data_IF_025867989797
#
_entry.id   IF_025867989797
#
_cell.length_a   1.000
_cell.length_b   1.000
_cell.length_c   1.000
_cell.angle_alpha   90.00
_cell.angle_beta   90.00
_cell.angle_gamma   90.00
#
_symmetry.space_group_name_H-M   'P 1'
#
loop_
_entity.id
_entity.type
_entity.pdbx_description
1 polymer ?
2 non-polymer ?
3 water ?
#
# COMPACT_ATOMS: atom_id res chain seq x y z
N UNK A 2 -11.48 19.82 -12.51
CA UNK A 2 -10.76 18.54 -12.86
C UNK A 2 -11.51 17.31 -12.38
N UNK A 3 -10.84 16.16 -12.41
CA UNK A 3 -11.45 14.90 -11.98
C UNK A 3 -11.19 14.58 -10.51
N UNK A 4 -12.15 13.92 -9.87
CA UNK A 4 -11.98 13.52 -8.49
C UNK A 4 -11.85 12.02 -8.50
N UNK A 5 -10.87 11.51 -7.77
CA UNK A 5 -10.62 10.08 -7.68
C UNK A 5 -11.01 9.57 -6.30
N UNK A 6 -11.87 8.58 -6.26
CA UNK A 6 -12.27 8.00 -4.97
C UNK A 6 -11.54 6.68 -4.80
N UNK A 7 -10.83 6.54 -3.67
CA UNK A 7 -10.09 5.31 -3.40
C UNK A 7 -10.98 4.41 -2.56
N UNK A 8 -11.56 3.41 -3.22
CA UNK A 8 -12.49 2.49 -2.56
C UNK A 8 -11.90 1.16 -2.11
N UNK A 9 -10.59 1.10 -1.89
CA UNK A 9 -9.99 -0.15 -1.42
C UNK A 9 -10.68 -0.56 -0.12
N UNK A 10 -11.07 -1.83 0.00
CA UNK A 10 -11.74 -2.31 1.22
C UNK A 10 -11.01 -2.03 2.53
N UNK A 11 -9.69 -1.89 2.48
CA UNK A 11 -8.94 -1.60 3.70
C UNK A 11 -9.15 -0.15 4.11
N UNK A 12 -9.20 0.74 3.12
CA UNK A 12 -9.41 2.14 3.40
C UNK A 12 -10.82 2.25 3.97
N UNK A 13 -11.80 1.69 3.26
CA UNK A 13 -13.18 1.72 3.70
C UNK A 13 -13.32 1.21 5.13
N UNK A 14 -12.63 0.11 5.43
CA UNK A 14 -12.67 -0.48 6.75
C UNK A 14 -12.15 0.52 7.80
N UNK A 15 -10.92 0.99 7.63
CA UNK A 15 -10.33 1.93 8.58
C UNK A 15 -11.09 3.25 8.69
N UNK A 16 -11.67 3.69 7.57
CA UNK A 16 -12.44 4.93 7.57
C UNK A 16 -13.59 4.81 8.57
N UNK A 17 -14.27 3.67 8.55
CA UNK A 17 -15.37 3.44 9.47
C UNK A 17 -15.01 3.71 10.93
N UNK A 18 -13.86 3.20 11.39
CA UNK A 18 -13.50 3.42 12.78
C UNK A 18 -13.02 4.84 13.03
N UNK A 19 -12.54 5.47 11.96
CA UNK A 19 -12.09 6.84 12.03
C UNK A 19 -13.30 7.74 12.32
N UNK A 20 -14.43 7.45 11.66
CA UNK A 20 -15.66 8.22 11.85
C UNK A 20 -16.33 7.99 13.21
N UNK A 21 -16.40 6.73 13.62
CA UNK A 21 -17.03 6.35 14.88
C UNK A 21 -16.65 7.27 16.03
N UNK A 22 -17.66 7.91 16.63
CA UNK A 22 -17.42 8.84 17.72
C UNK A 22 -16.66 8.23 18.88
N UNK A 23 -16.78 6.92 19.06
CA UNK A 23 -16.12 6.29 20.19
C UNK A 23 -14.64 6.04 20.03
N UNK A 24 -14.10 6.24 18.84
CA UNK A 24 -12.68 6.03 18.66
C UNK A 24 -11.92 7.17 19.34
N UNK A 25 -11.10 6.81 20.32
CA UNK A 25 -10.32 7.81 21.04
C UNK A 25 -9.25 8.44 20.18
N UNK A 26 -8.66 9.50 20.72
CA UNK A 26 -7.64 10.26 19.99
C UNK A 26 -6.45 9.42 19.52
N UNK A 27 -5.95 8.53 20.36
CA UNK A 27 -4.82 7.70 19.99
C UNK A 27 -5.08 6.77 18.79
N UNK A 28 -6.23 6.11 18.77
CA UNK A 28 -6.55 5.24 17.65
C UNK A 28 -6.76 6.06 16.38
N UNK A 29 -7.49 7.17 16.56
CA UNK A 29 -7.79 8.07 15.46
C UNK A 29 -6.48 8.40 14.75
N UNK A 30 -5.58 9.03 15.51
CA UNK A 30 -4.27 9.43 15.05
C UNK A 30 -3.61 8.33 14.24
N UNK A 31 -3.48 7.16 14.85
CA UNK A 31 -2.87 6.01 14.20
C UNK A 31 -3.61 5.49 12.98
N UNK A 32 -4.93 5.56 13.01
CA UNK A 32 -5.74 5.10 11.89
C UNK A 32 -5.59 6.01 10.66
N UNK A 33 -5.55 7.32 10.91
CA UNK A 33 -5.41 8.29 9.83
C UNK A 33 -4.06 8.09 9.15
N UNK A 34 -3.01 7.92 9.95
CA UNK A 34 -1.67 7.70 9.42
C UNK A 34 -1.67 6.49 8.48
N UNK A 35 -2.37 5.43 8.89
CA UNK A 35 -2.47 4.22 8.08
C UNK A 35 -3.21 4.49 6.76
N UNK A 36 -4.40 5.08 6.85
CA UNK A 36 -5.16 5.37 5.65
C UNK A 36 -4.39 6.33 4.74
N UNK A 37 -3.47 7.08 5.34
CA UNK A 37 -2.67 8.02 4.57
C UNK A 37 -1.69 7.23 3.73
N UNK A 38 -0.97 6.31 4.35
CA UNK A 38 -0.01 5.49 3.61
C UNK A 38 -0.71 4.71 2.49
N UNK A 39 -1.88 4.16 2.80
CA UNK A 39 -2.62 3.39 1.82
C UNK A 39 -3.01 4.22 0.60
N UNK A 40 -3.43 5.47 0.82
CA UNK A 40 -3.80 6.34 -0.29
C UNK A 40 -2.57 6.77 -1.07
N UNK A 41 -1.44 6.88 -0.37
CA UNK A 41 -0.20 7.27 -0.99
C UNK A 41 0.14 6.22 -2.06
N UNK A 42 -0.14 4.96 -1.75
CA UNK A 42 0.14 3.89 -2.71
C UNK A 42 -0.70 4.06 -3.97
N UNK A 43 -2.00 4.26 -3.80
CA UNK A 43 -2.93 4.44 -4.91
C UNK A 43 -2.60 5.63 -5.79
N UNK A 44 -2.23 6.74 -5.15
CA UNK A 44 -1.93 7.95 -5.90
C UNK A 44 -0.64 7.88 -6.69
N UNK A 45 0.39 7.24 -6.13
CA UNK A 45 1.67 7.14 -6.81
C UNK A 45 1.71 6.10 -7.91
N UNK A 46 0.57 5.50 -8.22
CA UNK A 46 0.50 4.48 -9.26
C UNK A 46 0.88 5.06 -10.63
N UNK A 47 0.93 6.38 -10.70
CA UNK A 47 1.26 7.14 -11.92
C UNK A 47 2.74 7.23 -12.24
N UNK A 48 3.54 7.51 -11.22
CA UNK A 48 4.98 7.67 -11.38
C UNK A 48 5.55 7.05 -12.65
N UNK A 49 6.16 7.88 -13.51
CA UNK A 49 6.75 7.44 -14.78
C UNK A 49 7.93 6.51 -14.57
N UNK A 50 8.07 5.52 -15.44
CA UNK A 50 9.17 4.56 -15.34
C UNK A 50 10.15 4.76 -16.50
N UNK A 51 11.43 4.63 -16.17
CA UNK A 51 12.51 4.77 -17.14
C UNK A 51 13.24 3.44 -17.03
N UNK A 52 13.69 2.86 -18.14
CA UNK A 52 14.36 1.57 -17.99
C UNK A 52 15.87 1.58 -18.15
N UNK A 53 16.53 1.10 -17.10
CA UNK A 53 17.97 1.01 -17.03
C UNK A 53 18.39 -0.44 -17.23
N UNK A 54 19.69 -0.68 -17.17
CA UNK A 54 20.24 -2.03 -17.33
C UNK A 54 21.10 -2.39 -16.11
N UNK A 55 20.61 -3.34 -15.32
CA UNK A 55 21.34 -3.77 -14.14
C UNK A 55 21.98 -5.12 -14.42
N UNK A 56 22.58 -5.71 -13.39
CA UNK A 56 23.22 -7.01 -13.52
C UNK A 56 23.05 -7.82 -12.24
N UNK A 57 22.15 -8.79 -12.27
CA UNK A 57 21.88 -9.65 -11.12
C UNK A 57 23.04 -10.61 -10.93
N UNK A 58 23.03 -11.39 -9.84
CA UNK A 58 24.11 -12.34 -9.54
C UNK A 58 24.12 -13.48 -10.54
N UNK A 59 23.07 -13.55 -11.35
CA UNK A 59 22.95 -14.61 -12.36
C UNK A 59 23.21 -14.14 -13.78
N UNK A 60 22.76 -12.94 -14.14
CA UNK A 60 22.99 -12.43 -15.49
C UNK A 60 22.63 -10.96 -15.59
N UNK A 61 22.79 -10.37 -16.77
CA UNK A 61 22.42 -8.97 -16.96
C UNK A 61 20.92 -8.93 -17.06
N UNK A 62 20.34 -7.74 -17.00
CA UNK A 62 18.90 -7.58 -17.10
C UNK A 62 18.45 -6.16 -17.38
N UNK A 63 17.26 -6.07 -17.96
CA UNK A 63 16.68 -4.78 -18.27
C UNK A 63 15.57 -4.57 -17.25
N UNK A 64 15.76 -3.62 -16.35
CA UNK A 64 14.77 -3.34 -15.32
C UNK A 64 14.27 -1.92 -15.46
N UNK A 65 13.39 -1.53 -14.54
CA UNK A 65 12.82 -0.19 -14.55
C UNK A 65 12.98 0.49 -13.21
N UNK A 66 13.04 1.82 -13.23
CA UNK A 66 13.16 2.60 -12.01
C UNK A 66 12.24 3.81 -12.15
N UNK A 67 11.92 4.46 -11.04
CA UNK A 67 11.05 5.61 -11.12
C UNK A 67 11.69 6.81 -11.81
N UNK A 68 10.98 7.26 -12.84
CA UNK A 68 11.33 8.38 -13.72
C UNK A 68 12.31 9.40 -13.19
N UNK A 69 12.17 9.75 -11.92
CA UNK A 69 13.05 10.76 -11.38
C UNK A 69 12.31 12.07 -11.53
N UNK A 70 11.68 12.50 -10.43
CA UNK A 70 10.93 13.73 -10.39
C UNK A 70 10.89 14.12 -8.92
N UNK A 71 10.70 15.41 -8.66
CA UNK A 71 10.67 15.91 -7.29
C UNK A 71 9.24 16.03 -6.77
N UNK A 72 9.02 15.57 -5.55
CA UNK A 72 7.70 15.61 -4.96
C UNK A 72 7.64 16.51 -3.73
N UNK A 73 6.47 17.10 -3.54
CA UNK A 73 6.27 17.96 -2.40
C UNK A 73 4.99 17.66 -1.67
N UNK A 74 5.09 17.44 -0.37
CA UNK A 74 3.93 17.17 0.45
C UNK A 74 3.73 18.39 1.33
N UNK A 75 2.54 18.99 1.24
CA UNK A 75 2.23 20.19 2.01
C UNK A 75 0.93 20.09 2.79
N UNK A 76 1.03 19.94 4.11
CA UNK A 76 -0.17 19.85 4.94
C UNK A 76 -0.70 21.24 5.23
N UNK A 77 -2.01 21.35 5.43
CA UNK A 77 -2.63 22.62 5.79
C UNK A 77 -2.76 22.62 7.31
N UNK A 78 -2.04 23.48 8.02
CA UNK A 78 -2.13 23.50 9.48
C UNK A 78 -3.59 23.61 9.91
N UNK A 79 -3.98 22.89 10.96
CA UNK A 79 -3.07 22.01 11.68
C UNK A 79 -3.33 20.53 11.40
N UNK A 80 -4.60 20.16 11.25
CA UNK A 80 -4.94 18.76 11.02
C UNK A 80 -4.26 18.16 9.80
N UNK A 81 -3.52 18.97 9.07
CA UNK A 81 -2.86 18.44 7.89
C UNK A 81 -1.66 17.58 8.19
N UNK A 82 -0.98 17.84 9.30
CA UNK A 82 0.19 17.05 9.60
C UNK A 82 -0.13 15.58 9.86
N UNK A 83 -1.37 15.29 10.21
CA UNK A 83 -1.76 13.92 10.48
C UNK A 83 -1.62 12.95 9.32
N UNK A 84 -1.40 13.46 8.12
CA UNK A 84 -1.29 12.62 6.93
C UNK A 84 0.04 12.75 6.18
N UNK A 85 1.02 13.40 6.78
CA UNK A 85 2.30 13.59 6.11
C UNK A 85 3.22 12.37 6.21
N UNK A 86 3.62 12.01 7.43
CA UNK A 86 4.50 10.86 7.64
C UNK A 86 3.98 9.58 6.97
N UNK A 87 2.66 9.45 6.89
CA UNK A 87 2.08 8.29 6.26
C UNK A 87 2.50 8.24 4.80
N UNK A 88 2.50 9.41 4.16
CA UNK A 88 2.89 9.52 2.76
C UNK A 88 4.40 9.45 2.62
N UNK A 89 5.11 10.04 3.57
CA UNK A 89 6.55 10.03 3.53
C UNK A 89 7.13 8.61 3.60
N UNK A 90 6.35 7.67 4.11
CA UNK A 90 6.80 6.27 4.19
C UNK A 90 7.12 5.76 2.80
N UNK A 91 6.23 6.02 1.84
CA UNK A 91 6.43 5.58 0.47
C UNK A 91 7.39 6.47 -0.30
N UNK A 92 7.34 7.77 -0.03
CA UNK A 92 8.21 8.72 -0.74
C UNK A 92 9.01 9.54 0.26
N UNK A 93 10.09 8.95 0.82
CA UNK A 93 10.94 9.60 1.80
C UNK A 93 11.72 10.80 1.24
N UNK A 94 11.88 10.82 -0.08
CA UNK A 94 12.62 11.89 -0.74
C UNK A 94 11.83 13.19 -0.86
N UNK A 95 10.51 13.07 -0.98
CA UNK A 95 9.64 14.23 -1.12
C UNK A 95 9.94 15.22 -0.02
N UNK A 96 9.83 16.50 -0.37
CA UNK A 96 10.07 17.58 0.57
C UNK A 96 8.77 18.02 1.21
N UNK A 97 8.86 18.50 2.45
CA UNK A 97 7.67 18.92 3.17
C UNK A 97 7.55 20.43 3.42
N UNK A 98 6.46 21.01 2.96
CA UNK A 98 6.21 22.42 3.17
C UNK A 98 4.90 22.62 3.93
N UNK A 99 4.80 23.71 4.68
CA UNK A 99 3.60 24.00 5.45
C UNK A 99 2.90 25.28 5.00
N UNK A 100 1.62 25.40 5.32
CA UNK A 100 0.84 26.57 4.98
C UNK A 100 -0.17 26.85 6.07
N UNK A 101 -0.11 28.06 6.63
CA UNK A 101 -1.04 28.47 7.66
C UNK A 101 -2.05 29.43 7.04
N UNK A 102 -3.25 29.48 7.59
CA UNK A 102 -4.29 30.38 7.09
C UNK A 102 -4.99 31.02 8.28
N UNK A 103 -5.37 32.29 8.12
CA UNK A 103 -6.08 33.00 9.18
C UNK A 103 -7.47 33.35 8.65
N UNK A 104 -8.38 33.68 9.54
CA UNK A 104 -9.73 34.03 9.14
C UNK A 104 -10.10 35.34 9.80
N UNK A 105 -10.67 36.28 9.05
CA UNK A 105 -11.05 37.54 9.67
C UNK A 105 -12.56 37.59 9.98
N UNK A 106 -12.93 38.34 11.04
CA UNK A 106 -14.29 38.52 11.53
C UNK A 106 -15.42 38.55 10.50
N UNK A 107 -15.42 39.56 9.64
CA UNK A 107 -16.47 39.68 8.66
C UNK A 107 -15.98 39.31 7.25
N UNK A 108 -15.63 38.04 7.07
CA UNK A 108 -15.15 37.56 5.78
C UNK A 108 -15.73 36.18 5.52
N UNK A 109 -15.73 35.78 4.27
CA UNK A 109 -16.27 34.48 3.87
C UNK A 109 -15.21 33.46 3.46
N UNK A 110 -13.94 33.86 3.48
CA UNK A 110 -12.86 32.98 3.06
C UNK A 110 -11.57 33.12 3.85
N UNK A 111 -10.82 32.02 4.01
CA UNK A 111 -9.56 31.99 4.73
C UNK A 111 -8.54 32.75 3.90
N UNK A 112 -7.37 33.02 4.46
CA UNK A 112 -6.36 33.76 3.71
C UNK A 112 -4.94 33.39 4.09
N UNK A 113 -4.09 33.27 3.07
CA UNK A 113 -2.69 32.94 3.26
C UNK A 113 -2.17 33.71 4.48
N UNK A 114 -1.40 33.04 5.34
CA UNK A 114 -0.88 33.66 6.57
C UNK A 114 0.56 33.27 6.87
N UNK A 115 0.86 31.99 6.69
CA UNK A 115 2.19 31.49 6.96
C UNK A 115 2.52 30.49 5.87
N UNK A 116 3.62 30.73 5.17
CA UNK A 116 4.04 29.84 4.09
C UNK A 116 5.53 29.53 4.13
N UNK A 117 5.85 28.25 4.10
CA UNK A 117 7.23 27.80 4.10
C UNK A 117 7.27 26.65 3.11
N UNK A 118 8.06 26.79 2.07
CA UNK A 118 8.17 25.76 1.05
C UNK A 118 9.63 25.48 0.72
N UNK A 119 9.88 24.34 0.05
CA UNK A 119 11.25 23.98 -0.33
C UNK A 119 11.59 24.94 -1.46
N UNK A 120 12.85 25.33 -1.60
CA UNK A 120 13.25 26.30 -2.64
C UNK A 120 13.06 25.92 -4.11
N UNK A 121 13.08 24.64 -4.42
CA UNK A 121 12.90 24.18 -5.80
C UNK A 121 11.45 24.22 -6.30
N UNK A 122 10.62 25.06 -5.68
CA UNK A 122 9.20 25.19 -6.02
C UNK A 122 8.80 25.03 -7.49
N UNK A 123 9.36 25.87 -8.35
CA UNK A 123 9.06 25.83 -9.78
C UNK A 123 9.13 24.42 -10.37
N UNK A 124 10.09 23.64 -9.89
CA UNK A 124 10.31 22.29 -10.40
C UNK A 124 9.35 21.18 -10.00
N UNK A 125 9.22 20.93 -8.70
CA UNK A 125 8.40 19.84 -8.19
C UNK A 125 6.89 19.88 -8.13
N UNK A 126 6.32 18.68 -8.25
CA UNK A 126 4.88 18.46 -8.19
C UNK A 126 4.52 18.40 -6.71
N UNK A 127 3.40 19.02 -6.36
CA UNK A 127 2.96 19.06 -4.97
C UNK A 127 1.64 18.36 -4.74
N UNK A 128 1.48 17.92 -3.50
CA UNK A 128 0.25 17.27 -3.06
C UNK A 128 -0.12 17.97 -1.76
N UNK A 129 -1.18 18.78 -1.80
CA UNK A 129 -1.65 19.49 -0.61
C UNK A 129 -2.55 18.50 0.11
N UNK A 130 -2.33 18.32 1.41
CA UNK A 130 -3.15 17.39 2.18
C UNK A 130 -3.87 18.02 3.37
N UNK A 131 -5.09 17.56 3.59
CA UNK A 131 -5.92 18.04 4.68
C UNK A 131 -7.00 16.98 4.87
N UNK A 132 -7.23 16.54 6.11
CA UNK A 132 -8.25 15.52 6.36
C UNK A 132 -9.62 15.80 5.76
N UNK A 133 -10.09 17.04 5.93
CA UNK A 133 -11.42 17.42 5.44
C UNK A 133 -11.49 18.54 4.39
N UNK A 134 -12.32 18.32 3.38
CA UNK A 134 -12.55 19.32 2.35
C UNK A 134 -14.02 19.67 2.56
N UNK A 135 -14.29 20.74 3.32
CA UNK A 135 -15.66 21.15 3.64
C UNK A 135 -16.26 22.18 2.68
N UNK A 136 -15.99 23.44 2.96
CA UNK A 136 -16.51 24.52 2.11
C UNK A 136 -15.54 24.75 0.97
N UNK A 137 -14.35 24.16 1.06
CA UNK A 137 -13.35 24.33 0.03
C UNK A 137 -12.58 25.60 0.26
N UNK A 138 -12.99 26.37 1.26
CA UNK A 138 -12.32 27.60 1.57
C UNK A 138 -10.83 27.47 1.77
N UNK A 139 -10.44 26.66 2.75
CA UNK A 139 -9.05 26.43 3.09
C UNK A 139 -8.26 25.84 1.92
N UNK A 140 -8.86 24.91 1.19
CA UNK A 140 -8.17 24.30 0.07
C UNK A 140 -7.82 25.35 -0.99
N UNK A 141 -8.80 26.12 -1.42
CA UNK A 141 -8.58 27.17 -2.43
C UNK A 141 -7.48 28.16 -2.01
N UNK A 142 -7.56 28.68 -0.79
CA UNK A 142 -6.56 29.61 -0.30
C UNK A 142 -5.17 28.98 -0.43
N UNK A 143 -5.08 27.70 -0.07
CA UNK A 143 -3.84 26.95 -0.11
C UNK A 143 -3.29 26.80 -1.53
N UNK A 144 -4.15 26.47 -2.49
CA UNK A 144 -3.71 26.34 -3.88
C UNK A 144 -3.28 27.72 -4.41
N UNK A 145 -4.09 28.75 -4.15
CA UNK A 145 -3.75 30.11 -4.58
C UNK A 145 -2.35 30.40 -4.05
N UNK A 146 -2.09 29.99 -2.81
CA UNK A 146 -0.80 30.19 -2.19
C UNK A 146 0.34 29.55 -3.00
N UNK A 147 0.13 28.32 -3.47
CA UNK A 147 1.17 27.62 -4.24
C UNK A 147 1.32 28.17 -5.66
N UNK A 148 0.21 28.41 -6.35
CA UNK A 148 0.28 28.93 -7.71
C UNK A 148 1.06 30.26 -7.76
N UNK A 149 0.84 31.08 -6.74
CA UNK A 149 1.50 32.36 -6.63
C UNK A 149 3.02 32.19 -6.54
N UNK A 150 3.49 31.05 -6.03
CA UNK A 150 4.93 30.81 -5.93
C UNK A 150 5.47 30.06 -7.14
N UNK A 151 4.59 29.77 -8.09
CA UNK A 151 5.01 29.12 -9.31
C UNK A 151 5.22 27.62 -9.35
N UNK A 152 4.35 26.86 -8.68
CA UNK A 152 4.46 25.42 -8.74
C UNK A 152 3.41 25.11 -9.80
N UNK A 153 3.77 24.36 -10.83
CA UNK A 153 2.78 24.10 -11.87
C UNK A 153 2.13 22.71 -11.86
N UNK A 154 2.26 22.01 -10.74
CA UNK A 154 1.61 20.72 -10.61
C UNK A 154 1.07 20.63 -9.20
N UNK A 155 -0.24 20.67 -9.06
CA UNK A 155 -0.87 20.62 -7.75
C UNK A 155 -2.01 19.61 -7.68
N UNK A 156 -1.95 18.75 -6.67
CA UNK A 156 -2.97 17.73 -6.44
C UNK A 156 -3.46 17.89 -5.01
N UNK A 157 -4.74 17.67 -4.80
CA UNK A 157 -5.28 17.76 -3.46
C UNK A 157 -5.76 16.40 -3.01
N UNK A 158 -5.49 16.06 -1.75
CA UNK A 158 -5.90 14.78 -1.21
C UNK A 158 -6.44 14.93 0.21
N UNK A 159 -7.53 14.23 0.48
CA UNK A 159 -8.20 14.29 1.76
C UNK A 159 -8.92 12.98 2.01
N UNK A 160 -9.41 12.78 3.23
CA UNK A 160 -10.15 11.58 3.58
C UNK A 160 -11.59 11.77 3.15
N UNK A 161 -12.28 12.71 3.79
CA UNK A 161 -13.70 12.98 3.49
C UNK A 161 -13.93 14.38 2.89
N UNK A 162 -14.77 14.45 1.88
CA UNK A 162 -15.08 15.71 1.22
C UNK A 162 -16.58 15.90 1.04
N UNK A 163 -17.02 17.16 1.03
CA UNK A 163 -18.42 17.48 0.84
C UNK A 163 -18.61 18.00 -0.59
N UNK A 164 -19.79 17.80 -1.17
CA UNK A 164 -20.05 18.27 -2.54
C UNK A 164 -19.69 19.73 -2.73
N UNK A 165 -20.22 20.60 -1.87
CA UNK A 165 -19.93 22.02 -1.96
C UNK A 165 -18.45 22.30 -2.08
N UNK A 166 -17.65 21.72 -1.18
CA UNK A 166 -16.21 21.92 -1.20
C UNK A 166 -15.53 21.45 -2.47
N UNK A 167 -16.03 20.35 -3.04
CA UNK A 167 -15.48 19.82 -4.28
C UNK A 167 -15.76 20.84 -5.36
N UNK A 168 -17.00 21.33 -5.37
CA UNK A 168 -17.42 22.32 -6.35
C UNK A 168 -16.61 23.61 -6.23
N UNK A 169 -16.36 24.02 -4.98
CA UNK A 169 -15.59 25.21 -4.73
C UNK A 169 -14.21 25.11 -5.41
N UNK A 170 -13.59 23.94 -5.31
CA UNK A 170 -12.27 23.71 -5.89
C UNK A 170 -12.32 23.63 -7.41
N UNK A 171 -13.31 22.93 -7.92
CA UNK A 171 -13.50 22.79 -9.36
C UNK A 171 -13.54 24.20 -9.96
N UNK A 172 -14.49 24.98 -9.48
CA UNK A 172 -14.69 26.36 -9.91
C UNK A 172 -13.40 27.18 -9.86
N UNK A 173 -12.86 27.35 -8.66
CA UNK A 173 -11.65 28.16 -8.46
C UNK A 173 -10.38 27.64 -9.14
N UNK A 174 -10.23 26.32 -9.24
CA UNK A 174 -9.03 25.74 -9.83
C UNK A 174 -9.35 24.45 -10.60
N UNK A 175 -9.77 24.57 -11.86
CA UNK A 175 -10.09 23.37 -12.65
C UNK A 175 -8.89 22.50 -13.00
N UNK A 176 -7.68 23.04 -12.88
CA UNK A 176 -6.45 22.31 -13.22
C UNK A 176 -5.89 21.46 -12.08
N UNK A 177 -6.64 21.35 -10.98
CA UNK A 177 -6.19 20.57 -9.84
C UNK A 177 -7.09 19.36 -9.67
N UNK A 178 -6.50 18.18 -9.61
CA UNK A 178 -7.29 16.98 -9.41
C UNK A 178 -7.48 16.77 -7.92
N UNK A 179 -8.51 16.03 -7.57
CA UNK A 179 -8.82 15.77 -6.18
C UNK A 179 -8.88 14.28 -5.87
N UNK A 180 -8.24 13.89 -4.79
CA UNK A 180 -8.19 12.50 -4.35
C UNK A 180 -8.84 12.41 -2.98
N UNK A 181 -9.97 11.72 -2.91
CA UNK A 181 -10.68 11.57 -1.65
C UNK A 181 -10.90 10.10 -1.34
N UNK A 182 -11.29 9.80 -0.11
CA UNK A 182 -11.56 8.43 0.30
C UNK A 182 -13.07 8.22 0.44
N UNK A 183 -13.80 9.32 0.49
CA UNK A 183 -15.25 9.26 0.64
C UNK A 183 -15.86 10.62 0.36
N UNK A 184 -17.03 10.61 -0.28
CA UNK A 184 -17.75 11.84 -0.59
C UNK A 184 -19.04 11.80 0.24
N UNK A 185 -19.10 12.61 1.29
CA UNK A 185 -20.30 12.63 2.13
C UNK A 185 -21.39 13.47 1.48
N UNK A 186 -22.51 13.68 2.17
CA UNK A 186 -23.62 14.38 1.53
C UNK A 186 -23.74 15.90 1.57
N UNK A 187 -23.39 16.53 2.69
CA UNK A 187 -23.53 17.97 2.79
C UNK A 187 -22.85 18.59 4.00
N UNK A 188 -23.08 19.89 4.19
CA UNK A 188 -22.53 20.59 5.34
C UNK A 188 -23.68 21.02 6.24
N UNK A 189 -23.39 21.29 7.51
CA UNK A 189 -24.43 21.79 8.41
C UNK A 189 -24.12 23.26 8.68
N UNK A 190 -25.02 23.95 9.36
CA UNK A 190 -24.82 25.36 9.64
C UNK A 190 -23.45 25.75 10.22
N UNK A 191 -22.76 24.84 10.87
CA UNK A 191 -21.47 25.17 11.44
C UNK A 191 -20.31 24.84 10.51
N UNK A 192 -20.61 24.25 9.36
CA UNK A 192 -19.56 23.95 8.41
C UNK A 192 -18.92 22.58 8.50
N UNK A 193 -19.54 21.68 9.27
CA UNK A 193 -19.02 20.32 9.41
C UNK A 193 -19.58 19.40 8.32
N UNK A 194 -18.78 18.45 7.88
CA UNK A 194 -19.24 17.52 6.86
C UNK A 194 -20.17 16.49 7.50
N UNK A 195 -21.26 16.17 6.81
CA UNK A 195 -22.24 15.22 7.30
C UNK A 195 -22.24 13.99 6.41
N UNK A 196 -22.09 12.79 6.99
CA UNK A 196 -21.93 12.47 8.41
C UNK A 196 -20.55 12.85 8.94
N UNK A 197 -19.57 12.84 8.03
CA UNK A 197 -18.22 13.22 8.39
C UNK A 197 -17.51 12.47 9.51
N UNK A 198 -16.72 13.20 10.30
CA UNK A 198 -15.98 12.64 11.41
C UNK A 198 -15.71 13.66 12.52
N UNK A 199 -16.45 14.76 12.51
CA UNK A 199 -16.22 15.77 13.54
C UNK A 199 -15.04 16.66 13.21
N UNK A 200 -14.38 17.16 14.25
CA UNK A 200 -13.24 18.06 14.12
C UNK A 200 -11.89 17.35 14.01
N UNK A 201 -11.43 17.11 12.79
CA UNK A 201 -10.16 16.41 12.56
C UNK A 201 -9.03 16.83 13.51
N UNK A 202 -8.84 18.13 13.68
CA UNK A 202 -7.80 18.61 14.58
C UNK A 202 -7.92 18.15 16.02
N UNK A 203 -9.11 18.25 16.61
CA UNK A 203 -9.28 17.81 18.00
C UNK A 203 -9.10 16.31 18.14
N UNK A 204 -9.67 15.56 17.20
CA UNK A 204 -9.57 14.11 17.23
C UNK A 204 -8.10 13.71 17.08
N UNK A 205 -7.33 14.45 16.29
CA UNK A 205 -5.92 14.15 16.08
C UNK A 205 -5.02 14.46 17.27
N UNK A 206 -4.97 15.72 17.65
CA UNK A 206 -4.11 16.16 18.73
C UNK A 206 -4.70 15.92 20.10
N UNK A 207 -6.01 15.70 20.16
CA UNK A 207 -6.63 15.47 21.45
C UNK A 207 -6.58 16.73 22.28
N UNK A 208 -6.29 17.83 21.62
CA UNK A 208 -6.20 19.12 22.29
C UNK A 208 -6.55 20.26 21.33
N UNK A 209 -6.75 21.45 21.88
CA UNK A 209 -7.10 22.64 21.09
C UNK A 209 -5.86 23.36 20.56
N UNK B 2 -4.81 -22.29 -12.69
CA UNK B 2 -5.52 -21.01 -12.35
C UNK B 2 -4.89 -19.81 -13.02
N UNK B 3 -5.27 -18.60 -12.58
CA UNK B 3 -4.75 -17.37 -13.15
C UNK B 3 -3.55 -16.84 -12.36
N UNK B 4 -2.63 -16.18 -13.07
CA UNK B 4 -1.47 -15.57 -12.42
C UNK B 4 -1.66 -14.07 -12.52
N UNK B 5 -1.47 -13.39 -11.40
CA UNK B 5 -1.62 -11.95 -11.35
C UNK B 5 -0.25 -11.30 -11.20
N UNK B 6 0.06 -10.37 -12.11
CA UNK B 6 1.33 -9.67 -12.03
C UNK B 6 1.07 -8.28 -11.46
N UNK B 7 1.77 -7.92 -10.40
CA UNK B 7 1.62 -6.61 -9.78
C UNK B 7 2.67 -5.68 -10.37
N UNK B 8 2.24 -4.85 -11.31
CA UNK B 8 3.14 -3.93 -12.00
C UNK B 8 3.18 -2.51 -11.47
N UNK B 9 2.85 -2.30 -10.20
CA UNK B 9 2.90 -0.95 -9.65
C UNK B 9 4.33 -0.43 -9.81
N UNK B 10 4.49 0.81 -10.29
CA UNK B 10 5.83 1.39 -10.48
C UNK B 10 6.74 1.38 -9.24
N UNK B 11 6.16 1.36 -8.05
CA UNK B 11 6.98 1.30 -6.84
C UNK B 11 7.57 -0.10 -6.67
N UNK B 12 6.77 -1.12 -6.97
CA UNK B 12 7.22 -2.49 -6.87
C UNK B 12 8.34 -2.65 -7.90
N UNK B 13 8.04 -2.30 -9.14
CA UNK B 13 9.01 -2.38 -10.21
C UNK B 13 10.31 -1.70 -9.82
N UNK B 14 10.21 -0.50 -9.25
CA UNK B 14 11.39 0.25 -8.83
C UNK B 14 12.21 -0.54 -7.81
N UNK B 15 11.57 -0.92 -6.69
CA UNK B 15 12.28 -1.65 -5.65
C UNK B 15 12.80 -3.01 -6.12
N UNK B 16 12.07 -3.65 -7.03
CA UNK B 16 12.50 -4.95 -7.55
C UNK B 16 13.87 -4.81 -8.20
N UNK B 17 14.06 -3.75 -8.98
CA UNK B 17 15.33 -3.50 -9.64
C UNK B 17 16.51 -3.51 -8.69
N UNK B 18 16.40 -2.85 -7.54
CA UNK B 18 17.53 -2.85 -6.62
C UNK B 18 17.67 -4.17 -5.89
N UNK B 19 16.56 -4.90 -5.78
CA UNK B 19 16.57 -6.20 -5.14
C UNK B 19 17.40 -7.16 -5.99
N UNK B 20 17.27 -7.06 -7.31
CA UNK B 20 18.01 -7.91 -8.26
C UNK B 20 19.48 -7.56 -8.36
N UNK B 21 19.78 -6.27 -8.42
CA UNK B 21 21.16 -5.80 -8.56
C UNK B 21 22.11 -6.52 -7.62
N UNK B 22 23.13 -7.15 -8.19
CA UNK B 22 24.10 -7.91 -7.42
C UNK B 22 24.81 -7.09 -6.35
N UNK B 23 24.92 -5.79 -6.56
CA UNK B 23 25.60 -4.95 -5.58
C UNK B 23 24.81 -4.58 -4.33
N UNK B 24 23.52 -4.90 -4.31
CA UNK B 24 22.74 -4.57 -3.12
C UNK B 24 23.12 -5.54 -2.01
N UNK B 25 23.65 -4.99 -0.92
CA UNK B 25 24.06 -5.80 0.21
C UNK B 25 22.89 -6.44 0.92
N UNK B 26 23.20 -7.37 1.81
CA UNK B 26 22.19 -8.10 2.54
C UNK B 26 21.20 -7.22 3.30
N UNK B 27 21.68 -6.19 3.99
CA UNK B 27 20.80 -5.31 4.75
C UNK B 27 19.75 -4.58 3.89
N UNK B 28 20.15 -4.04 2.76
CA UNK B 28 19.20 -3.36 1.88
C UNK B 28 18.20 -4.36 1.31
N UNK B 29 18.75 -5.48 0.85
CA UNK B 29 17.96 -6.55 0.28
C UNK B 29 16.80 -6.86 1.22
N UNK B 30 17.17 -7.28 2.43
CA UNK B 30 16.25 -7.64 3.49
C UNK B 30 15.14 -6.59 3.60
N UNK B 31 15.56 -5.34 3.80
CA UNK B 31 14.62 -4.24 3.94
C UNK B 31 13.76 -3.96 2.71
N UNK B 32 14.34 -4.13 1.53
CA UNK B 32 13.61 -3.90 0.29
C UNK B 32 12.53 -4.98 0.05
N UNK B 33 12.85 -6.23 0.35
CA UNK B 33 11.90 -7.32 0.18
C UNK B 33 10.71 -7.07 1.11
N UNK B 34 11.00 -6.71 2.36
CA UNK B 34 9.94 -6.44 3.33
C UNK B 34 8.97 -5.38 2.77
N UNK B 35 9.54 -4.33 2.18
CA UNK B 35 8.74 -3.27 1.60
C UNK B 35 7.89 -3.79 0.44
N UNK B 36 8.52 -4.48 -0.52
CA UNK B 36 7.75 -5.00 -1.66
C UNK B 36 6.70 -5.99 -1.20
N UNK B 37 6.93 -6.57 -0.03
CA UNK B 37 5.99 -7.53 0.54
C UNK B 37 4.73 -6.79 0.97
N UNK B 38 4.91 -5.72 1.75
CA UNK B 38 3.78 -4.92 2.19
C UNK B 38 2.99 -4.36 0.99
N UNK B 39 3.71 -3.90 -0.03
CA UNK B 39 3.07 -3.33 -1.21
C UNK B 39 2.21 -4.34 -1.94
N UNK B 40 2.67 -5.58 -2.06
CA UNK B 40 1.89 -6.62 -2.72
C UNK B 40 0.71 -7.05 -1.85
N UNK B 41 0.89 -6.94 -0.53
CA UNK B 41 -0.16 -7.32 0.39
C UNK B 41 -1.34 -6.39 0.12
N UNK B 42 -1.06 -5.13 -0.18
CA UNK B 42 -2.14 -4.18 -0.45
C UNK B 42 -2.92 -4.61 -1.69
N UNK B 43 -2.19 -4.90 -2.77
CA UNK B 43 -2.80 -5.31 -4.05
C UNK B 43 -3.63 -6.58 -3.93
N UNK B 44 -3.11 -7.55 -3.19
CA UNK B 44 -3.81 -8.82 -3.04
C UNK B 44 -5.07 -8.73 -2.20
N UNK B 45 -5.05 -7.93 -1.14
CA UNK B 45 -6.21 -7.80 -0.27
C UNK B 45 -7.31 -6.92 -0.82
N UNK B 46 -7.16 -6.48 -2.07
CA UNK B 46 -8.17 -5.62 -2.68
C UNK B 46 -9.51 -6.35 -2.81
N UNK B 47 -9.49 -7.66 -2.60
CA UNK B 47 -10.67 -8.54 -2.70
C UNK B 47 -11.57 -8.53 -1.48
N UNK B 48 -10.96 -8.60 -0.30
CA UNK B 48 -11.68 -8.64 0.97
C UNK B 48 -13.12 -8.15 0.88
N UNK B 49 -14.07 -9.03 1.19
CA UNK B 49 -15.51 -8.72 1.16
C UNK B 49 -15.87 -7.68 2.20
N UNK B 50 -16.81 -6.81 1.84
CA UNK B 50 -17.28 -5.76 2.72
C UNK B 50 -18.71 -6.01 3.16
N UNK B 51 -18.95 -5.73 4.43
CA UNK B 51 -20.27 -5.89 5.04
C UNK B 51 -20.59 -4.49 5.56
N UNK B 52 -21.83 -4.03 5.44
CA UNK B 52 -22.10 -2.70 5.94
C UNK B 52 -22.87 -2.58 7.23
N UNK B 53 -22.22 -1.91 8.19
CA UNK B 53 -22.77 -1.68 9.51
C UNK B 53 -23.27 -0.24 9.60
N UNK B 54 -23.76 0.12 10.78
CA UNK B 54 -24.25 1.47 11.03
C UNK B 54 -23.53 2.07 12.23
N UNK B 55 -22.70 3.08 11.99
CA UNK B 55 -21.96 3.74 13.06
C UNK B 55 -22.60 5.09 13.34
N UNK B 56 -21.97 5.86 14.21
CA UNK B 56 -22.46 7.18 14.56
C UNK B 56 -21.28 8.14 14.80
N UNK B 57 -21.03 9.03 13.83
CA UNK B 57 -19.95 9.99 13.94
C UNK B 57 -20.35 11.08 14.94
N UNK B 58 -19.42 11.99 15.28
CA UNK B 58 -19.72 13.06 16.23
C UNK B 58 -20.71 14.06 15.66
N UNK B 59 -21.03 13.92 14.38
CA UNK B 59 -21.97 14.82 13.72
C UNK B 59 -23.32 14.18 13.47
N UNK B 60 -23.35 12.92 13.06
CA UNK B 60 -24.63 12.24 12.80
C UNK B 60 -24.43 10.75 12.65
N UNK B 61 -25.51 10.02 12.39
CA UNK B 61 -25.42 8.58 12.20
C UNK B 61 -24.88 8.40 10.79
N UNK B 62 -24.47 7.18 10.46
CA UNK B 62 -23.96 6.90 9.13
C UNK B 62 -23.92 5.42 8.80
N UNK B 63 -23.92 5.13 7.49
CA UNK B 63 -23.86 3.77 7.03
C UNK B 63 -22.47 3.61 6.47
N UNK B 64 -21.65 2.82 7.16
CA UNK B 64 -20.27 2.58 6.73
C UNK B 64 -20.05 1.11 6.38
N UNK B 65 -18.84 0.75 6.02
CA UNK B 65 -18.51 -0.63 5.68
C UNK B 65 -17.29 -1.10 6.46
N UNK B 66 -17.22 -2.40 6.69
CA UNK B 66 -16.09 -3.00 7.41
C UNK B 66 -15.73 -4.29 6.68
N UNK B 67 -14.54 -4.81 6.94
CA UNK B 67 -14.15 -6.03 6.26
C UNK B 67 -14.94 -7.24 6.72
N UNK B 68 -15.54 -7.90 5.72
CA UNK B 68 -16.38 -9.09 5.85
C UNK B 68 -16.22 -9.93 7.11
N UNK B 69 -14.99 -10.13 7.54
CA UNK B 69 -14.76 -10.97 8.69
C UNK B 69 -14.48 -12.35 8.13
N UNK B 70 -13.19 -12.67 8.05
CA UNK B 70 -12.74 -13.96 7.56
C UNK B 70 -11.36 -14.16 8.17
N UNK B 71 -10.94 -15.41 8.29
CA UNK B 71 -9.65 -15.71 8.89
C UNK B 71 -8.58 -15.89 7.82
N UNK B 72 -7.43 -15.28 8.05
CA UNK B 72 -6.31 -15.36 7.11
C UNK B 72 -5.10 -16.09 7.67
N UNK B 73 -4.38 -16.74 6.77
CA UNK B 73 -3.19 -17.45 7.17
C UNK B 73 -2.03 -17.17 6.23
N UNK B 74 -0.92 -16.79 6.84
CA UNK B 74 0.28 -16.51 6.09
C UNK B 74 1.25 -17.64 6.42
N UNK B 75 1.74 -18.33 5.40
CA UNK B 75 2.66 -19.44 5.59
C UNK B 75 3.90 -19.34 4.72
N UNK B 76 5.04 -19.02 5.33
CA UNK B 76 6.29 -18.91 4.58
C UNK B 76 6.92 -20.29 4.42
N UNK B 77 7.64 -20.49 3.32
CA UNK B 77 8.33 -21.75 3.08
C UNK B 77 9.76 -21.54 3.55
N UNK B 78 10.16 -22.21 4.63
CA UNK B 78 11.52 -22.07 5.14
C UNK B 78 12.53 -22.25 4.01
N UNK B 79 13.58 -21.44 3.99
CA UNK B 79 13.78 -20.39 4.98
C UNK B 79 13.52 -19.00 4.42
N UNK B 80 13.85 -18.77 3.14
CA UNK B 80 13.67 -17.46 2.54
C UNK B 80 12.25 -16.96 2.58
N UNK B 81 11.34 -17.80 3.07
CA UNK B 81 9.96 -17.37 3.12
C UNK B 81 9.66 -16.36 4.22
N UNK B 82 10.38 -16.41 5.33
CA UNK B 82 10.09 -15.48 6.39
C UNK B 82 10.35 -14.03 5.99
N UNK B 83 11.16 -13.83 4.96
CA UNK B 83 11.45 -12.47 4.52
C UNK B 83 10.27 -11.66 4.04
N UNK B 84 9.12 -12.31 3.83
CA UNK B 84 7.93 -11.62 3.34
C UNK B 84 6.72 -11.72 4.26
N UNK B 85 6.91 -12.20 5.49
CA UNK B 85 5.78 -12.35 6.40
C UNK B 85 5.39 -11.04 7.10
N UNK B 86 6.29 -10.49 7.91
CA UNK B 86 6.01 -9.24 8.64
C UNK B 86 5.52 -8.13 7.72
N UNK B 87 5.95 -8.16 6.47
CA UNK B 87 5.52 -7.14 5.54
C UNK B 87 4.04 -7.24 5.31
N UNK B 88 3.55 -8.48 5.23
CA UNK B 88 2.14 -8.74 5.01
C UNK B 88 1.38 -8.54 6.33
N UNK B 89 2.00 -8.95 7.43
CA UNK B 89 1.37 -8.80 8.72
C UNK B 89 1.07 -7.34 9.09
N UNK B 90 1.77 -6.40 8.45
CA UNK B 90 1.53 -4.98 8.71
C UNK B 90 0.09 -4.63 8.33
N UNK B 91 -0.37 -5.12 7.19
CA UNK B 91 -1.73 -4.85 6.75
C UNK B 91 -2.75 -5.77 7.41
N UNK B 92 -2.38 -7.01 7.68
CA UNK B 92 -3.29 -7.96 8.30
C UNK B 92 -2.65 -8.54 9.55
N UNK B 93 -2.65 -7.78 10.65
CA UNK B 93 -2.06 -8.22 11.92
C UNK B 93 -2.77 -9.41 12.55
N UNK B 94 -4.05 -9.59 12.18
CA UNK B 94 -4.86 -10.67 12.73
C UNK B 94 -4.52 -12.03 12.14
N UNK B 95 -4.10 -12.05 10.88
CA UNK B 95 -3.76 -13.30 10.21
C UNK B 95 -2.81 -14.12 11.07
N UNK B 96 -2.97 -15.43 11.00
CA UNK B 96 -2.12 -16.34 11.76
C UNK B 96 -0.96 -16.81 10.90
N UNK B 97 0.15 -17.12 11.55
CA UNK B 97 1.34 -17.54 10.83
C UNK B 97 1.74 -18.99 11.04
N UNK B 98 1.87 -19.72 9.93
CA UNK B 98 2.26 -21.11 10.00
C UNK B 98 3.49 -21.32 9.14
N UNK B 99 4.31 -22.30 9.50
CA UNK B 99 5.54 -22.59 8.75
C UNK B 99 5.54 -23.98 8.12
N UNK B 100 6.38 -24.16 7.12
CA UNK B 100 6.48 -25.44 6.44
C UNK B 100 7.91 -25.67 6.01
N UNK B 101 8.48 -26.78 6.45
CA UNK B 101 9.84 -27.12 6.08
C UNK B 101 9.79 -28.25 5.06
N UNK B 102 10.79 -28.33 4.19
CA UNK B 102 10.86 -29.37 3.18
C UNK B 102 12.28 -29.93 3.12
N UNK B 103 12.40 -31.23 2.89
CA UNK B 103 13.72 -31.85 2.77
C UNK B 103 13.85 -32.37 1.35
N UNK B 104 15.07 -32.67 0.93
CA UNK B 104 15.29 -33.20 -0.41
C UNK B 104 16.16 -34.45 -0.29
N UNK B 105 15.80 -35.52 -0.99
CA UNK B 105 16.62 -36.73 -0.92
C UNK B 105 17.53 -36.86 -2.14
N UNK B 106 18.71 -37.48 -1.95
CA UNK B 106 19.75 -37.72 -2.96
C UNK B 106 19.29 -37.98 -4.38
N UNK B 107 18.62 -39.11 -4.60
CA UNK B 107 18.15 -39.46 -5.94
C UNK B 107 16.64 -39.25 -6.08
N UNK B 108 16.22 -37.99 -6.03
CA UNK B 108 14.81 -37.64 -6.17
C UNK B 108 14.72 -36.37 -7.00
N UNK B 109 13.53 -36.14 -7.55
CA UNK B 109 13.28 -34.96 -8.40
C UNK B 109 12.38 -33.91 -7.74
N UNK B 110 11.91 -34.20 -6.52
CA UNK B 110 11.00 -33.29 -5.84
C UNK B 110 11.19 -33.19 -4.32
N UNK B 111 10.93 -32.00 -3.75
CA UNK B 111 11.05 -31.76 -2.31
C UNK B 111 9.95 -32.55 -1.63
N UNK B 112 9.99 -32.64 -0.31
CA UNK B 112 8.98 -33.38 0.41
C UNK B 112 8.68 -32.83 1.80
N UNK B 113 7.39 -32.75 2.13
CA UNK B 113 6.94 -32.29 3.43
C UNK B 113 7.90 -32.82 4.50
N UNK B 114 8.27 -31.98 5.46
CA UNK B 114 9.21 -32.39 6.51
C UNK B 114 8.86 -31.84 7.88
N UNK B 115 8.48 -30.57 7.89
CA UNK B 115 8.13 -29.90 9.15
C UNK B 115 6.91 -29.05 8.87
N UNK B 116 5.86 -29.28 9.62
CA UNK B 116 4.63 -28.51 9.44
C UNK B 116 4.02 -28.07 10.75
N UNK B 117 3.74 -26.78 10.85
CA UNK B 117 3.12 -26.20 12.04
C UNK B 117 2.12 -25.20 11.51
N UNK B 118 0.86 -25.40 11.84
CA UNK B 118 -0.19 -24.52 11.37
C UNK B 118 -1.13 -24.15 12.50
N UNK B 119 -1.93 -23.10 12.29
CA UNK B 119 -2.88 -22.68 13.33
C UNK B 119 -3.97 -23.75 13.33
N UNK B 120 -4.58 -24.03 14.48
CA UNK B 120 -5.60 -25.09 14.55
C UNK B 120 -6.89 -24.94 13.72
N UNK B 121 -7.29 -23.71 13.44
CA UNK B 121 -8.51 -23.46 12.66
C UNK B 121 -8.35 -23.70 11.15
N UNK B 122 -7.38 -24.53 10.78
CA UNK B 122 -7.07 -24.82 9.38
C UNK B 122 -8.25 -24.90 8.39
N UNK B 123 -9.20 -25.79 8.68
CA UNK B 123 -10.36 -25.98 7.81
C UNK B 123 -11.03 -24.65 7.44
N UNK B 124 -11.09 -23.74 8.40
CA UNK B 124 -11.75 -22.46 8.22
C UNK B 124 -11.08 -21.40 7.34
N UNK B 125 -9.88 -20.99 7.73
CA UNK B 125 -9.18 -19.90 7.03
C UNK B 125 -8.49 -20.07 5.69
N UNK B 126 -8.46 -18.96 4.96
CA UNK B 126 -7.82 -18.87 3.65
C UNK B 126 -6.32 -18.64 3.90
N UNK B 127 -5.50 -19.32 3.12
CA UNK B 127 -4.06 -19.21 3.28
C UNK B 127 -3.34 -18.60 2.08
N UNK B 128 -2.19 -18.00 2.37
CA UNK B 128 -1.35 -17.41 1.35
C UNK B 128 0.03 -17.97 1.65
N UNK B 129 0.51 -18.86 0.78
CA UNK B 129 1.84 -19.43 0.94
C UNK B 129 2.78 -18.46 0.28
N UNK B 130 3.86 -18.08 0.98
CA UNK B 130 4.81 -17.13 0.41
C UNK B 130 6.24 -17.67 0.33
N UNK B 131 6.92 -17.28 -0.74
CA UNK B 131 8.30 -17.67 -0.97
C UNK B 131 8.82 -16.70 -2.02
N UNK B 132 10.00 -16.12 -1.80
CA UNK B 132 10.57 -15.16 -2.76
C UNK B 132 10.63 -15.67 -4.21
N UNK B 133 11.09 -16.91 -4.39
CA UNK B 133 11.24 -17.46 -5.74
C UNK B 133 10.41 -18.72 -6.07
N UNK B 134 9.82 -18.72 -7.26
CA UNK B 134 9.06 -19.87 -7.74
C UNK B 134 9.89 -20.31 -8.94
N UNK B 135 10.76 -21.30 -8.72
CA UNK B 135 11.66 -21.79 -9.78
C UNK B 135 11.15 -22.99 -10.58
N UNK B 136 11.36 -24.17 -10.03
CA UNK B 136 10.92 -25.40 -10.68
C UNK B 136 9.50 -25.69 -10.23
N UNK B 137 9.05 -24.96 -9.21
CA UNK B 137 7.72 -25.18 -8.69
C UNK B 137 7.70 -26.33 -7.72
N UNK B 138 8.85 -27.00 -7.60
CA UNK B 138 8.94 -28.13 -6.70
C UNK B 138 8.50 -27.84 -5.28
N UNK B 139 9.16 -26.87 -4.64
CA UNK B 139 8.88 -26.48 -3.26
C UNK B 139 7.44 -25.97 -3.09
N UNK B 140 6.96 -25.21 -4.07
CA UNK B 140 5.59 -24.70 -3.99
C UNK B 140 4.57 -25.85 -3.94
N UNK B 141 4.66 -26.76 -4.92
CA UNK B 141 3.75 -27.91 -4.99
C UNK B 141 3.75 -28.73 -3.69
N UNK B 142 4.94 -29.08 -3.20
CA UNK B 142 5.03 -29.84 -1.95
C UNK B 142 4.28 -29.11 -0.85
N UNK B 143 4.47 -27.79 -0.81
CA UNK B 143 3.85 -26.94 0.20
C UNK B 143 2.33 -26.93 0.11
N UNK B 144 1.79 -26.82 -1.10
CA UNK B 144 0.34 -26.83 -1.27
C UNK B 144 -0.20 -28.23 -0.92
N UNK B 145 0.46 -29.28 -1.40
CA UNK B 145 0.03 -30.65 -1.08
C UNK B 145 -0.05 -30.72 0.45
N UNK B 146 0.95 -30.12 1.10
CA UNK B 146 0.99 -30.13 2.55
C UNK B 146 -0.26 -29.53 3.16
N UNK B 147 -0.71 -28.39 2.62
CA UNK B 147 -1.90 -27.72 3.14
C UNK B 147 -3.20 -28.43 2.79
N UNK B 148 -3.34 -28.86 1.54
CA UNK B 148 -4.56 -29.56 1.13
C UNK B 148 -4.81 -30.78 2.01
N UNK B 149 -3.74 -31.49 2.32
CA UNK B 149 -3.80 -32.68 3.15
C UNK B 149 -4.37 -32.36 4.54
N UNK B 150 -4.21 -31.11 5.01
CA UNK B 150 -4.75 -30.73 6.33
C UNK B 150 -6.13 -30.12 6.22
N UNK B 151 -6.64 -30.05 5.00
CA UNK B 151 -7.98 -29.53 4.78
C UNK B 151 -8.22 -28.03 4.75
N UNK B 152 -7.32 -27.28 4.15
CA UNK B 152 -7.55 -25.85 4.04
C UNK B 152 -8.09 -25.79 2.61
N UNK B 153 -9.25 -25.15 2.41
CA UNK B 153 -9.79 -25.11 1.05
C UNK B 153 -9.64 -23.81 0.28
N UNK B 154 -8.73 -22.96 0.73
CA UNK B 154 -8.45 -21.72 0.03
C UNK B 154 -6.95 -21.49 0.10
N UNK B 155 -6.29 -21.64 -1.04
CA UNK B 155 -4.84 -21.47 -1.08
C UNK B 155 -4.39 -20.56 -2.21
N UNK B 156 -3.59 -19.56 -1.87
CA UNK B 156 -3.04 -18.63 -2.84
C UNK B 156 -1.53 -18.62 -2.68
N UNK B 157 -0.82 -18.50 -3.79
CA UNK B 157 0.63 -18.46 -3.72
C UNK B 157 1.12 -17.09 -4.16
N UNK B 158 2.12 -16.57 -3.46
CA UNK B 158 2.68 -15.26 -3.79
C UNK B 158 4.19 -15.28 -3.69
N UNK B 159 4.83 -14.65 -4.67
CA UNK B 159 6.28 -14.59 -4.74
C UNK B 159 6.70 -13.32 -5.48
N UNK B 160 8.00 -13.01 -5.45
CA UNK B 160 8.51 -11.85 -6.16
C UNK B 160 8.73 -12.23 -7.61
N UNK B 161 9.68 -13.14 -7.84
CA UNK B 161 10.02 -13.58 -9.20
C UNK B 161 9.69 -15.05 -9.45
N UNK B 162 9.14 -15.32 -10.63
CA UNK B 162 8.79 -16.70 -10.99
C UNK B 162 9.25 -17.04 -12.41
N UNK B 163 9.54 -18.32 -12.62
CA UNK B 163 9.98 -18.80 -13.92
C UNK B 163 8.81 -19.52 -14.58
N UNK B 164 8.76 -19.50 -15.92
CA UNK B 164 7.66 -20.16 -16.65
C UNK B 164 7.48 -21.62 -16.18
N UNK B 165 8.55 -22.40 -16.20
CA UNK B 165 8.46 -23.80 -15.79
C UNK B 165 7.76 -23.96 -14.44
N UNK B 166 8.19 -23.17 -13.46
CA UNK B 166 7.59 -23.24 -12.13
C UNK B 166 6.11 -22.89 -12.10
N UNK B 167 5.73 -21.93 -12.93
CA UNK B 167 4.33 -21.53 -13.00
C UNK B 167 3.54 -22.70 -13.55
N UNK B 168 4.10 -23.32 -14.60
CA UNK B 168 3.46 -24.46 -15.25
C UNK B 168 3.36 -25.63 -14.29
N UNK B 169 4.41 -25.85 -13.52
CA UNK B 169 4.42 -26.93 -12.53
C UNK B 169 3.23 -26.79 -11.58
N UNK B 170 2.95 -25.56 -11.15
CA UNK B 170 1.86 -25.28 -10.21
C UNK B 170 0.49 -25.42 -10.86
N UNK B 171 0.38 -24.90 -12.08
CA UNK B 171 -0.87 -24.97 -12.85
C UNK B 171 -1.26 -26.44 -12.92
N UNK B 172 -0.37 -27.24 -13.50
CA UNK B 172 -0.55 -28.68 -13.64
C UNK B 172 -0.96 -29.37 -12.34
N UNK B 173 -0.08 -29.35 -11.35
CA UNK B 173 -0.33 -29.99 -10.07
C UNK B 173 -1.52 -29.45 -9.26
N UNK B 174 -1.78 -28.15 -9.34
CA UNK B 174 -2.87 -27.54 -8.59
C UNK B 174 -3.55 -26.40 -9.37
N UNK B 175 -4.51 -26.73 -10.24
CA UNK B 175 -5.20 -25.69 -11.01
C UNK B 175 -6.11 -24.76 -10.18
N UNK B 176 -6.45 -25.18 -8.97
CA UNK B 176 -7.32 -24.39 -8.09
C UNK B 176 -6.59 -23.33 -7.24
N UNK B 177 -5.30 -23.15 -7.48
CA UNK B 177 -4.52 -22.18 -6.74
C UNK B 177 -4.08 -21.05 -7.65
N UNK B 178 -4.39 -19.83 -7.27
CA UNK B 178 -3.99 -18.68 -8.06
C UNK B 178 -2.58 -18.28 -7.67
N UNK B 179 -1.90 -17.60 -8.57
CA UNK B 179 -0.53 -17.19 -8.31
C UNK B 179 -0.35 -15.69 -8.43
N UNK B 180 0.34 -15.10 -7.46
CA UNK B 180 0.59 -13.66 -7.46
C UNK B 180 2.08 -13.44 -7.51
N UNK B 181 2.56 -12.86 -8.59
CA UNK B 181 3.98 -12.60 -8.75
C UNK B 181 4.24 -11.11 -9.04
N UNK B 182 5.49 -10.69 -8.93
CA UNK B 182 5.86 -9.31 -9.19
C UNK B 182 6.60 -9.23 -10.52
N UNK B 183 7.05 -10.38 -11.01
CA UNK B 183 7.77 -10.43 -12.27
C UNK B 183 7.90 -11.87 -12.74
N UNK B 184 7.81 -12.05 -14.05
CA UNK B 184 7.94 -13.36 -14.67
C UNK B 184 9.21 -13.32 -15.49
N UNK B 185 10.26 -13.99 -15.03
CA UNK B 185 11.51 -14.01 -15.76
C UNK B 185 11.45 -15.02 -16.90
N UNK B 186 12.55 -15.23 -17.61
CA UNK B 186 12.50 -16.11 -18.77
C UNK B 186 12.72 -17.61 -18.64
N UNK B 187 13.66 -18.03 -17.79
CA UNK B 187 13.91 -19.47 -17.68
C UNK B 187 14.78 -19.86 -16.49
N UNK B 188 15.16 -21.13 -16.43
CA UNK B 188 16.03 -21.62 -15.37
C UNK B 188 17.37 -22.01 -15.99
N UNK B 189 18.42 -22.11 -15.18
CA UNK B 189 19.70 -22.55 -15.71
C UNK B 189 19.95 -23.93 -15.11
N UNK B 190 21.01 -24.60 -15.53
CA UNK B 190 21.30 -25.94 -15.05
C UNK B 190 21.27 -26.14 -13.55
N UNK B 191 21.51 -25.08 -12.77
CA UNK B 191 21.50 -25.22 -11.33
C UNK B 191 20.15 -24.92 -10.70
N UNK B 192 19.18 -24.53 -11.52
CA UNK B 192 17.85 -24.26 -10.99
C UNK B 192 17.57 -22.82 -10.57
N UNK B 193 18.43 -21.90 -10.96
CA UNK B 193 18.23 -20.49 -10.61
C UNK B 193 17.39 -19.79 -11.67
N UNK B 194 16.57 -18.83 -11.26
CA UNK B 194 15.78 -18.09 -12.22
C UNK B 194 16.66 -17.08 -12.96
N UNK B 195 16.46 -16.98 -14.26
CA UNK B 195 17.23 -16.05 -15.09
C UNK B 195 16.31 -14.95 -15.61
N UNK B 196 16.67 -13.67 -15.40
CA UNK B 196 17.86 -13.14 -14.74
C UNK B 196 17.79 -13.34 -13.22
N UNK B 197 16.57 -13.37 -12.70
CA UNK B 197 16.36 -13.58 -11.27
C UNK B 197 17.03 -12.63 -10.30
N UNK B 198 17.47 -13.16 -9.16
CA UNK B 198 18.12 -12.37 -8.13
C UNK B 198 19.09 -13.19 -7.29
N UNK B 199 19.49 -14.35 -7.80
CA UNK B 199 20.40 -15.20 -7.06
C UNK B 199 19.70 -16.01 -6.00
N UNK B 200 20.41 -16.30 -4.90
CA UNK B 200 19.88 -17.10 -3.81
C UNK B 200 19.16 -16.27 -2.73
N UNK B 201 17.83 -16.18 -2.83
CA UNK B 201 17.05 -15.41 -1.87
C UNK B 201 17.48 -15.59 -0.41
N UNK B 202 17.66 -16.84 0.00
CA UNK B 202 18.08 -17.10 1.37
C UNK B 202 19.38 -16.44 1.77
N UNK B 203 20.43 -16.58 0.97
CA UNK B 203 21.72 -15.97 1.31
C UNK B 203 21.66 -14.44 1.32
N UNK B 204 20.98 -13.87 0.33
CA UNK B 204 20.84 -12.43 0.23
C UNK B 204 20.06 -11.92 1.46
N UNK B 205 19.07 -12.68 1.93
CA UNK B 205 18.27 -12.28 3.08
C UNK B 205 18.97 -12.35 4.42
N UNK B 206 19.40 -13.55 4.79
CA UNK B 206 20.07 -13.76 6.07
C UNK B 206 21.54 -13.36 6.07
N UNK B 207 22.13 -13.28 4.88
CA UNK B 207 23.54 -12.93 4.81
C UNK B 207 24.38 -14.05 5.36
N UNK B 208 23.77 -15.21 5.50
CA UNK B 208 24.44 -16.39 6.03
C UNK B 208 23.82 -17.68 5.47
N UNK B 209 24.52 -18.80 5.67
CA UNK B 209 24.04 -20.11 5.20
C UNK B 209 23.11 -20.76 6.22
#
# INVERSE_FOLDING_TARGET
MGKVYVFDHPLIQHKLTYIRDKNTGTKEFRELVDEVATLMAFEITRDLPLEEVEIETPVSKARAKVIAGKKLGVIPILRAGIGMVDGILKLIPAAKVGHIGLYRDPQTLKPVEYYVKLPSDVEERDFIIVDPMLATGGSAVAAIDALKKRGAKSIKFMCLIAAPEGVKAVETAHPDVDIYIAALDERLNDHGYIVPGLGDAGDRLFGTK
MGKVYVFDHPLIQHKLTYIRDKNTGTKEFRELVDEVATLMAFEITRDLPLEEVEIETPVSKARAKVIAGKKLGVIPILRAGIGMVDGILKLIPAAKVGHIGLYRDPQTLKPVEYYVKLPSDVEERDFIIVDPMLATGGSAVAAIDALKKRGAKSIKFMCLIAAPEGVKAVETAHPDVDIYIAALDERLNDHGYIVPGLGDAGDRLFGTK
#
